data_IF_033370344929
#
_entry.id   IF_033370344929
#
_cell.length_a   1.000
_cell.length_b   1.000
_cell.length_c   1.000
_cell.angle_alpha   90.00
_cell.angle_beta   90.00
_cell.angle_gamma   90.00
#
_symmetry.space_group_name_H-M   'P 1'
#
loop_
_entity.id
_entity.type
_entity.pdbx_description
1 polymer ?
#
# COMPACT_ATOMS: atom_id res chain seq x y z
N UNK A 1 17.89 -1.54 5.08
CA UNK A 1 17.76 -0.26 5.73
C UNK A 1 18.70 0.48 7.11
N UNK A 2 19.76 0.90 7.09
CA UNK A 2 20.50 0.87 8.21
C UNK A 2 20.02 1.92 9.38
N UNK A 3 18.98 2.65 9.37
CA UNK A 3 18.42 3.26 9.84
C UNK A 3 17.06 3.60 9.92
N UNK A 4 16.20 4.09 10.64
CA UNK A 4 14.40 4.33 11.01
C UNK A 4 14.41 5.18 9.69
N UNK A 5 15.57 6.20 9.43
CA UNK A 5 14.69 7.13 8.32
C UNK A 5 15.10 6.92 7.02
N UNK A 6 16.13 5.58 6.59
CA UNK A 6 16.11 5.14 5.56
C UNK A 6 14.81 4.14 5.31
N UNK A 7 14.43 3.32 6.01
CA UNK A 7 13.18 2.40 5.84
C UNK A 7 12.26 2.94 5.96
N UNK A 8 11.64 4.59 6.48
CA UNK A 8 10.45 5.34 6.29
C UNK A 8 10.80 6.06 5.05
N UNK A 9 11.91 6.36 4.83
CA UNK A 9 12.02 6.51 3.08
C UNK A 9 11.55 6.01 1.85
N UNK A 10 12.27 4.78 2.18
CA UNK A 10 11.74 3.53 1.31
C UNK A 10 10.09 2.94 1.39
N UNK A 11 9.89 3.34 2.41
CA UNK A 11 8.08 3.12 2.80
C UNK A 11 7.40 3.88 1.64
N UNK A 12 7.96 5.19 1.55
CA UNK A 12 7.05 6.50 1.08
C UNK A 12 7.13 6.05 -0.45
N UNK A 13 8.68 5.72 -0.68
CA UNK A 13 8.91 5.51 -2.13
C UNK A 13 8.12 4.60 -3.05
N UNK A 14 8.17 2.88 -2.32
CA UNK A 14 7.03 2.24 -2.15
C UNK A 14 5.63 2.53 -2.10
N UNK A 15 5.37 3.33 -1.77
CA UNK A 15 3.71 3.37 -1.78
C UNK A 15 3.40 4.30 -3.16
N UNK A 16 4.12 5.60 -3.35
CA UNK A 16 3.68 6.93 -3.74
C UNK A 16 4.81 6.25 -5.53
N UNK A 17 5.35 5.49 -5.25
CA UNK A 17 5.99 5.16 -7.00
C UNK A 17 5.47 3.88 -7.24
N UNK A 18 5.37 2.80 -6.45
CA UNK A 18 5.62 1.31 -7.05
C UNK A 18 3.92 1.27 -6.45
N UNK A 19 3.21 1.70 -5.45
CA UNK A 19 1.93 0.85 -5.13
C UNK A 19 1.39 1.28 -5.64
N UNK A 20 0.00 0.34 -6.07
CA UNK A 20 -1.37 0.92 -6.94
C UNK A 20 -2.36 0.72 -6.54
N UNK A 21 -2.77 1.64 -5.20
CA UNK A 21 -3.69 1.68 -4.72
C UNK A 21 -5.42 1.65 -5.04
N UNK A 22 -5.73 1.38 -5.90
CA UNK A 22 -6.74 1.40 -7.17
C UNK A 22 -7.16 0.36 -7.95
N UNK A 23 -5.94 -0.49 -8.06
CA UNK A 23 -6.51 -2.12 -9.01
C UNK A 23 -6.71 -2.66 -7.96
N UNK A 24 -7.46 -3.85 -8.67
CA UNK A 24 -8.76 -4.44 -7.79
C UNK A 24 -7.48 -5.90 -7.90
N UNK A 25 -7.20 -6.08 -6.70
CA UNK A 25 -6.68 -7.88 -6.05
C UNK A 25 -8.21 -8.96 -6.24
N UNK A 26 -7.70 -9.91 -6.75
CA UNK A 26 -8.35 -11.40 -6.69
C UNK A 26 -8.42 -11.73 -5.33
N UNK A 27 -7.72 -11.93 -4.83
CA UNK A 27 -6.97 -11.83 -3.34
C UNK A 27 -7.72 -11.13 -2.10
N UNK A 28 -8.42 -10.31 -2.53
CA UNK A 28 -9.49 -9.20 -1.39
C UNK A 28 -10.26 -9.34 -2.03
N UNK A 29 -11.47 -10.48 -2.64
CA UNK A 29 -12.34 -10.02 -3.18
C UNK A 29 -13.14 -9.50 -4.27
N UNK A 30 -11.72 -9.19 -5.29
CA UNK A 30 -12.28 -8.29 -6.29
C UNK A 30 -12.34 -6.20 -5.69
N UNK A 31 -11.68 -6.20 -4.68
CA UNK A 31 -11.59 -5.16 -4.16
C UNK A 31 -10.43 -4.29 -4.64
N UNK A 32 -9.97 -2.92 -4.27
CA UNK A 32 -8.83 -2.41 -4.25
C UNK A 32 -8.17 -2.23 -2.99
N UNK A 33 -7.42 -2.13 -2.53
CA UNK A 33 -6.52 -1.88 -1.13
C UNK A 33 -7.39 -0.94 -0.42
N UNK A 34 -7.74 0.42 -0.93
CA UNK A 34 -8.74 1.71 -0.69
C UNK A 34 -9.59 1.24 -0.13
N UNK A 35 -10.02 0.35 -1.14
CA UNK A 35 -11.99 -0.01 -0.79
C UNK A 35 -11.63 -1.06 0.68
N UNK A 36 -10.67 -2.13 0.27
CA UNK A 36 -10.77 -2.78 1.58
C UNK A 36 -10.23 -2.10 3.43
N UNK A 37 -9.12 -1.39 3.06
CA UNK A 37 -8.98 -0.36 3.83
C UNK A 37 -9.91 0.26 4.48
N UNK A 38 -11.07 1.15 3.95
CA UNK A 38 -12.50 1.65 4.40
C UNK A 38 -13.66 0.89 4.79
N UNK A 39 -13.79 -0.48 4.55
CA UNK A 39 -14.47 -1.12 5.28
C UNK A 39 -13.63 -1.99 6.59
N UNK A 40 -12.60 -1.90 6.77
CA UNK A 40 -12.11 -2.59 8.41
C UNK A 40 -12.01 -1.74 9.48
N UNK A 41 -11.69 -0.01 8.49
CA UNK A 41 -12.09 1.21 9.16
C UNK A 41 -13.44 1.85 10.06
#
# INVERSE_FOLDING_TARGET
YQDFEEANAAIFSYIESFYNSARIHSSIDYLTPNEKEKLVA
#
